data_IF_022275448720
#
_entry.id   IF_022275448720
#
_cell.length_a   1.000
_cell.length_b   1.000
_cell.length_c   1.000
_cell.angle_alpha   90.00
_cell.angle_beta   90.00
_cell.angle_gamma   90.00
#
_symmetry.space_group_name_H-M   'P 1'
#
loop_
_entity.id
_entity.type
_entity.pdbx_description
1 polymer ?
#
# COMPACT_ATOMS: atom_id res chain seq x y z
N UNK A 1 28.65 -3.66 -16.32
CA UNK A 1 27.71 -2.90 -16.17
C UNK A 1 26.73 -3.76 -15.89
N UNK A 2 26.38 -4.93 -15.57
CA UNK A 2 25.57 -5.84 -14.56
C UNK A 2 26.10 -5.32 -12.83
N UNK A 3 27.18 -5.95 -12.99
CA UNK A 3 27.92 -5.25 -11.39
C UNK A 3 26.72 -3.79 -10.68
N UNK A 4 27.89 -2.82 -11.10
CA UNK A 4 27.56 -1.03 -11.13
C UNK A 4 25.88 -0.81 -10.87
N UNK A 5 24.85 -1.43 -11.62
CA UNK A 5 23.72 -1.58 -11.74
C UNK A 5 23.28 -2.10 -10.20
N UNK A 6 23.37 -3.25 -10.06
CA UNK A 6 23.52 -4.60 -8.98
C UNK A 6 23.98 -3.85 -8.03
N UNK A 7 24.84 -3.10 -7.58
CA UNK A 7 25.25 -2.35 -6.07
C UNK A 7 24.65 -1.13 -6.21
N UNK A 8 24.25 -0.46 -7.13
CA UNK A 8 23.28 0.71 -7.16
C UNK A 8 22.25 0.31 -6.47
N UNK A 9 21.42 -0.64 -7.51
CA UNK A 9 20.07 -1.24 -6.56
C UNK A 9 20.09 -1.86 -5.26
N UNK A 10 21.03 -2.60 -4.83
CA UNK A 10 21.19 -2.56 -3.38
C UNK A 10 21.55 -1.57 -2.36
N UNK A 11 22.20 -0.90 -2.75
CA UNK A 11 22.39 0.83 -1.77
C UNK A 11 21.33 1.39 -1.71
N UNK A 12 20.15 1.76 -2.94
CA UNK A 12 19.14 1.96 -2.66
C UNK A 12 17.59 1.24 -1.82
N UNK A 13 17.98 0.05 -2.13
CA UNK A 13 16.77 -0.68 -1.16
C UNK A 13 17.71 -0.73 0.67
N UNK A 14 18.87 -0.54 0.64
CA UNK A 14 19.47 -0.37 1.79
C UNK A 14 18.82 0.80 2.13
N UNK A 15 18.64 2.19 1.74
CA UNK A 15 18.34 3.25 2.27
C UNK A 15 16.95 3.38 1.89
N UNK A 16 15.79 2.60 1.43
CA UNK A 16 14.53 1.98 1.62
C UNK A 16 14.22 1.71 2.34
N UNK A 17 14.64 0.72 3.44
CA UNK A 17 14.73 -0.40 4.90
C UNK A 17 15.10 0.74 5.62
N UNK A 18 15.79 2.23 5.60
CA UNK A 18 16.09 2.83 6.94
C UNK A 18 15.33 3.68 6.76
N UNK A 19 14.64 4.26 5.66
CA UNK A 19 13.55 5.06 5.53
C UNK A 19 12.11 4.58 5.92
N UNK A 20 12.02 3.20 5.54
CA UNK A 20 10.61 2.42 6.50
C UNK A 20 11.00 2.27 7.40
N UNK A 21 11.76 1.84 8.44
CA UNK A 21 12.60 1.90 9.98
C UNK A 21 11.73 2.94 10.29
N UNK A 22 12.67 4.24 9.26
CA UNK A 22 12.36 5.53 10.52
C UNK A 22 10.62 6.35 9.80
N UNK A 23 9.53 5.07 9.46
CA UNK A 23 8.33 5.68 9.04
C UNK A 23 8.35 6.95 8.38
N UNK A 24 9.21 7.12 7.29
CA UNK A 24 9.06 7.88 6.31
C UNK A 24 8.73 7.55 4.64
N UNK A 25 7.24 6.71 4.74
CA UNK A 25 6.62 6.07 4.08
C UNK A 25 7.05 6.19 2.32
N UNK A 26 6.64 7.34 2.47
CA UNK A 26 6.87 8.14 0.64
C UNK A 26 8.13 8.28 0.08
N UNK A 27 9.37 8.53 1.09
CA UNK A 27 10.49 8.57 0.45
C UNK A 27 11.22 6.98 0.38
N UNK A 28 10.40 5.83 1.29
CA UNK A 28 10.82 4.47 1.20
C UNK A 28 10.11 4.16 0.07
N UNK A 29 9.10 4.45 -0.18
CA UNK A 29 8.51 3.93 -1.39
C UNK A 29 8.85 4.73 -2.68
N UNK A 30 9.52 5.48 -2.68
CA UNK A 30 10.15 6.37 -3.53
C UNK A 30 11.92 5.45 -3.74
N UNK A 31 12.15 5.02 -2.90
CA UNK A 31 13.77 4.36 -2.90
C UNK A 31 13.32 2.48 -3.06
N UNK A 32 12.62 2.63 -2.84
CA UNK A 32 12.21 0.40 -2.88
C UNK A 32 11.98 0.58 -4.34
N UNK A 33 10.85 1.93 -5.24
CA UNK A 33 10.76 1.65 -6.38
C UNK A 33 12.33 1.58 -7.73
N UNK A 34 13.01 2.54 -7.17
CA UNK A 34 14.19 2.69 -7.86
C UNK A 34 15.18 1.76 -8.03
N UNK A 35 15.25 1.00 -6.98
CA UNK A 35 15.91 0.28 -6.36
C UNK A 35 15.71 -1.47 -7.04
N UNK A 36 14.05 -1.37 -7.16
CA UNK A 36 13.45 -2.16 -7.88
C UNK A 36 13.87 -2.35 -9.46
N UNK A 37 14.17 -1.35 -10.05
CA UNK A 37 14.05 -0.79 -11.46
C UNK A 37 15.49 -1.17 -11.63
N UNK A 38 16.46 -0.35 -10.88
CA UNK A 38 17.94 -1.25 -11.05
C UNK A 38 18.13 -2.87 -10.79
N UNK A 39 16.97 -3.54 -10.16
CA UNK A 39 17.47 -5.05 -9.58
C UNK A 39 16.80 -5.55 -10.93
N UNK A 40 15.72 -5.05 -11.50
CA UNK A 40 15.17 -5.74 -12.86
C UNK A 40 16.07 -5.33 -14.21
N UNK A 41 17.18 -4.13 -14.07
CA UNK A 41 17.68 -3.92 -15.21
C UNK A 41 19.38 -5.12 -14.95
N UNK A 42 19.26 -5.15 -13.97
CA UNK A 42 20.80 -5.90 -13.46
C UNK A 42 20.62 -7.22 -14.00
N UNK A 43 19.53 -8.13 -13.94
CA UNK A 43 19.01 -9.56 -14.27
C UNK A 43 19.00 -9.08 -16.01
N UNK A 44 19.06 -8.32 -16.73
CA UNK A 44 19.03 -8.24 -18.23
C UNK A 44 20.60 -9.14 -18.82
N UNK A 45 21.57 -8.69 -17.51
CA UNK A 45 22.68 -8.28 -17.70
C UNK A 45 23.14 -9.30 -16.87
N UNK A 46 22.98 -10.75 -16.22
CA UNK A 46 23.39 -11.20 -15.53
C UNK A 46 23.53 -12.58 -16.32
N UNK A 47 24.15 -13.24 -16.02
CA UNK A 47 24.85 -14.59 -16.57
C UNK A 47 23.81 -16.08 -15.81
N UNK A 48 24.81 -15.77 -14.33
CA UNK A 48 24.54 -17.02 -13.66
C UNK A 48 23.03 -17.06 -13.06
N UNK A 49 22.58 -17.88 -13.58
CA UNK A 49 21.16 -18.29 -13.31
C UNK A 49 20.78 -18.24 -11.55
N UNK A 50 21.59 -18.80 -10.83
CA UNK A 50 21.71 -18.43 -9.67
C UNK A 50 21.72 -17.44 -8.75
N UNK A 51 22.65 -16.51 -9.58
CA UNK A 51 22.19 -14.62 -8.72
C UNK A 51 21.10 -14.72 -9.59
N UNK A 52 20.73 -14.62 -10.79
CA UNK A 52 19.42 -14.22 -11.13
C UNK A 52 18.35 -14.60 -10.53
N UNK A 53 18.32 -15.99 -9.94
CA UNK A 53 16.89 -16.65 -8.97
C UNK A 53 17.19 -15.28 -7.66
N UNK A 54 18.45 -15.21 -6.94
CA UNK A 54 18.79 -14.31 -5.31
C UNK A 54 18.15 -12.95 -5.72
N UNK A 55 18.44 -12.16 -6.97
CA UNK A 55 17.71 -10.96 -7.61
C UNK A 55 16.40 -10.93 -7.53
N UNK A 56 15.70 -12.37 -8.25
CA UNK A 56 14.65 -12.15 -8.60
C UNK A 56 13.46 -12.25 -7.29
N UNK A 57 14.07 -12.65 -6.29
CA UNK A 57 13.46 -12.99 -4.66
C UNK A 57 13.95 -11.87 -4.13
N UNK A 58 14.27 -11.25 -4.33
CA UNK A 58 14.96 -9.55 -4.07
C UNK A 58 13.47 -8.42 -4.44
N UNK A 59 13.36 -9.19 -5.94
CA UNK A 59 12.65 -7.68 -6.48
C UNK A 59 10.88 -8.16 -5.97
N UNK A 60 10.95 -9.65 -5.75
CA UNK A 60 9.62 -9.83 -5.26
C UNK A 60 9.37 -8.94 -4.05
N UNK A 61 10.19 -9.43 -2.65
CA UNK A 61 10.41 -9.15 -1.52
C UNK A 61 10.42 -7.25 -1.18
N UNK A 62 10.78 -6.67 -2.13
CA UNK A 62 11.02 -5.21 -2.00
C UNK A 62 9.58 -4.49 -2.69
N UNK A 63 8.80 -5.54 -4.10
CA UNK A 63 7.76 -5.12 -4.49
C UNK A 63 6.40 -5.35 -3.47
N UNK A 64 6.68 -6.40 -2.63
CA UNK A 64 5.29 -6.58 -1.33
C UNK A 64 5.40 -5.60 -1.09
N UNK A 65 6.71 -5.05 -0.07
CA UNK A 65 6.92 -4.40 0.97
C UNK A 65 6.47 -2.77 0.50
N UNK A 66 7.13 -2.83 -0.55
CA UNK A 66 6.84 -1.27 -1.55
C UNK A 66 4.75 -0.94 -1.54
N UNK A 67 4.22 -2.22 -2.15
CA UNK A 67 2.85 -2.22 -1.73
C UNK A 67 2.51 -1.97 -0.26
N UNK A 68 2.59 -2.38 0.51
CA UNK A 68 2.21 -2.26 1.69
C UNK A 68 2.22 -0.83 2.05
N UNK A 69 3.63 -0.55 1.83
CA UNK A 69 4.32 0.89 2.28
C UNK A 69 3.16 2.13 1.79
N UNK A 70 3.08 2.04 0.48
CA UNK A 70 2.28 2.86 -0.40
C UNK A 70 0.46 2.94 0.36
N UNK A 71 -0.01 1.60 1.14
CA UNK A 71 -1.02 1.65 1.51
C UNK A 71 -0.91 2.50 3.00
N UNK A 72 0.33 2.21 3.62
CA UNK A 72 0.47 2.88 4.75
C UNK A 72 0.60 4.63 4.15
N UNK A 73 1.38 4.79 3.83
CA UNK A 73 1.50 6.51 3.48
C UNK A 73 0.36 7.32 2.85
N UNK A 74 -0.92 6.43 2.19
CA UNK A 74 -2.65 6.73 1.91
C UNK A 74 -2.91 6.64 2.80
N UNK A 75 -3.02 6.15 4.01
CA UNK A 75 -3.59 5.74 5.52
C UNK A 75 -3.10 7.24 6.33
N UNK A 76 -2.33 7.21 6.24
CA UNK A 76 -1.42 8.42 6.75
C UNK A 76 -1.75 10.03 6.72
N UNK A 77 -2.00 10.26 5.20
CA UNK A 77 -3.00 11.28 5.03
C UNK A 77 -4.07 11.04 5.25
N UNK A 78 -5.08 10.65 5.62
CA UNK A 78 -6.16 10.60 6.45
C UNK A 78 -6.67 10.83 7.84
N UNK A 79 -5.71 11.45 8.33
CA UNK A 79 -5.16 11.56 9.50
C UNK A 79 -5.15 12.98 9.85
N UNK A 80 -5.88 13.98 9.49
CA UNK A 80 -6.30 15.05 9.47
C UNK A 80 -8.02 16.05 9.37
N UNK A 81 -8.80 16.42 10.34
CA UNK A 81 -9.75 16.77 10.76
C UNK A 81 -11.00 16.02 10.51
N UNK A 82 -12.10 15.12 10.83
CA UNK A 82 -13.25 15.47 11.26
C UNK A 82 -14.21 15.19 10.19
N UNK A 83 -15.37 14.43 10.52
CA UNK A 83 -16.69 14.09 10.59
C UNK A 83 -16.94 13.30 9.12
N UNK A 84 -17.44 12.53 9.17
CA UNK A 84 -17.69 11.25 8.45
C UNK A 84 -17.90 11.68 7.20
N UNK A 85 -18.05 10.77 5.96
CA UNK A 85 -18.31 10.74 4.87
C UNK A 85 -17.66 9.17 3.71
N UNK A 86 -18.86 8.55 3.99
CA UNK A 86 -19.05 6.68 2.84
C UNK A 86 -18.73 7.53 1.21
N UNK A 87 -17.87 6.80 0.78
CA UNK A 87 -17.75 7.36 -0.68
C UNK A 87 -17.87 5.30 -1.14
N UNK A 88 -18.94 5.27 -1.52
CA UNK A 88 -19.73 4.26 -2.51
C UNK A 88 -19.94 5.30 -3.90
N UNK A 89 -18.49 4.96 -4.92
CA UNK A 89 -18.78 5.08 -6.45
C UNK A 89 -20.38 4.54 -7.14
N UNK A 90 -20.91 6.09 -7.77
CA UNK A 90 -21.62 5.22 -8.81
C UNK A 90 -22.47 7.23 -9.31
N UNK A 91 -21.10 7.67 -10.39
CA UNK A 91 -21.58 9.05 -11.39
C UNK A 91 -22.97 9.91 -10.46
N UNK A 92 -22.69 10.64 -10.51
CA UNK A 92 -23.64 11.95 -10.53
C UNK A 92 -22.60 13.11 -9.45
N UNK A 93 -22.51 14.25 -10.37
CA UNK A 93 -21.91 15.64 -9.41
C UNK A 93 -24.04 16.17 -9.18
N UNK A 94 -23.79 15.63 -7.51
CA UNK A 94 -24.80 16.42 -6.81
C UNK A 94 -24.61 17.18 -5.61
N UNK A 95 -24.39 18.40 -5.89
CA UNK A 95 -24.25 19.34 -4.82
C UNK A 95 -25.19 19.84 -3.33
N UNK A 96 -25.53 19.35 -2.49
CA UNK A 96 -26.08 18.53 -1.37
C UNK A 96 -26.03 20.07 -0.41
N UNK A 97 -26.95 20.63 -0.04
CA UNK A 97 -26.47 21.95 0.62
C UNK A 97 -26.62 21.18 2.77
N UNK A 98 -25.82 21.96 3.35
CA UNK A 98 -25.56 21.16 4.55
C UNK A 98 -26.77 20.74 5.76
N UNK A 99 -27.14 19.83 5.95
CA UNK A 99 -28.16 19.39 6.79
C UNK A 99 -27.69 19.40 8.20
N UNK A 100 -28.13 20.13 9.36
CA UNK A 100 -27.66 19.60 10.68
C UNK A 100 -27.76 18.28 11.08
N UNK A 101 -26.93 17.74 12.04
CA UNK A 101 -26.56 16.21 12.14
C UNK A 101 -27.33 15.87 13.55
N UNK A 102 -28.86 15.84 13.46
CA UNK A 102 -29.67 15.28 14.24
C UNK A 102 -31.01 14.42 13.95
N UNK A 103 -30.58 13.61 13.10
CA UNK A 103 -31.91 12.66 12.78
C UNK A 103 -30.80 11.28 12.42
N UNK A 104 -30.60 10.64 13.39
CA UNK A 104 -30.60 9.16 13.07
C UNK A 104 -31.85 8.20 13.05
N UNK A 105 -31.73 7.15 11.91
CA UNK A 105 -32.91 6.07 12.30
C UNK A 105 -32.51 4.84 12.98
N UNK A 106 -32.68 4.96 14.09
CA UNK A 106 -32.49 3.53 14.69
C UNK A 106 -33.25 2.39 13.80
N UNK A 107 -31.65 1.39 12.99
CA UNK A 107 -32.22 -0.07 12.47
C UNK A 107 -32.69 -0.53 13.86
N UNK A 108 -33.98 -0.89 13.78
CA UNK A 108 -34.73 -2.35 14.55
C UNK A 108 -33.73 -3.55 14.34
N UNK A 109 -33.33 -3.85 15.42
CA UNK A 109 -33.23 -5.41 15.69
C UNK A 109 -33.74 -6.09 15.59
N UNK A 110 -34.07 -7.08 15.09
CA UNK A 110 -35.13 -8.51 14.80
C UNK A 110 -34.89 -9.48 15.51
N UNK A 111 -35.03 -9.46 16.50
CA UNK A 111 -34.46 -11.13 17.36
C UNK A 111 -35.61 -12.28 16.77
N UNK A 112 -34.54 -13.04 16.63
CA UNK A 112 -35.91 -14.54 16.01
C UNK A 112 -36.12 -15.67 17.60
N UNK A 113 -37.45 -15.09 17.76
CA UNK A 113 -37.38 -15.96 19.24
C UNK A 113 -38.65 -17.25 18.63
N UNK A 114 -38.56 -18.23 18.44
CA UNK A 114 -39.13 -19.70 19.09
C UNK A 114 -40.14 -19.68 17.49
N UNK A 115 -40.27 -21.23 17.68
CA UNK A 115 -41.34 -22.43 17.85
C UNK A 115 -40.80 -23.62 17.36
N UNK A 116 -40.82 -24.23 18.84
CA UNK A 116 -40.77 -25.83 18.62
C UNK A 116 -42.39 -26.12 18.34
N UNK A 117 -43.03 -27.30 17.37
CA UNK A 117 -44.02 -27.76 17.47
C UNK A 117 -43.84 -29.14 17.07
N UNK A 118 -44.42 -30.04 18.49
CA UNK A 118 -44.80 -31.40 18.09
C UNK A 118 -43.98 -32.60 17.28
#
# INVERSE_FOLDING_TARGET
MSHEILQTGLQLAKQAVEADTSKQYTLASQLYEQAILNLKLAIVSEKDPSRNALVKTKIEEYTNRNKFIKNLASSSSSTSTGVGGNSNNSNAIFNFPSIPSSVSPSVANVTYHQQILI
#
